data_IF_262523065275
#
_entry.id   IF_262523065275
#
_cell.length_a   1.000
_cell.length_b   1.000
_cell.length_c   1.000
_cell.angle_alpha   90.00
_cell.angle_beta   90.00
_cell.angle_gamma   90.00
#
_symmetry.space_group_name_H-M   'P 1'
#
loop_
_entity.id
_entity.type
_entity.pdbx_description
1 polymer ?
#
# COMPACT_ATOMS: atom_id res chain seq x y z
N UNK A 1 -24.58 23.18 35.35
CA UNK A 1 -23.33 22.78 36.11
C UNK A 1 -22.81 21.51 36.18
N UNK A 2 -22.17 21.02 36.04
CA UNK A 2 -20.94 20.77 35.04
C UNK A 2 -20.57 19.47 34.09
N UNK A 3 -20.73 19.18 32.99
CA UNK A 3 -19.62 18.40 32.70
C UNK A 3 -19.57 16.82 32.76
N UNK A 4 -19.46 15.89 31.99
CA UNK A 4 -18.78 14.88 32.15
C UNK A 4 -18.56 15.04 30.23
N UNK A 5 -16.79 15.23 30.06
CA UNK A 5 -16.05 14.81 28.99
C UNK A 5 -15.88 13.65 28.86
N UNK A 6 -16.42 12.64 27.40
CA UNK A 6 -15.51 11.74 26.89
C UNK A 6 -15.45 11.85 25.42
N UNK A 7 -14.51 13.07 24.89
CA UNK A 7 -14.21 12.94 23.63
C UNK A 7 -13.54 12.07 23.37
N UNK A 8 -14.28 11.00 22.42
CA UNK A 8 -13.49 9.87 22.02
C UNK A 8 -12.32 10.10 20.85
N UNK A 9 -11.54 9.94 20.70
CA UNK A 9 -10.75 10.39 20.34
C UNK A 9 -10.52 10.95 18.72
N UNK A 10 -10.36 11.60 18.15
CA UNK A 10 -10.62 12.10 17.27
C UNK A 10 -10.12 11.63 16.30
N UNK A 11 -10.86 11.12 15.38
CA UNK A 11 -10.98 9.78 14.23
C UNK A 11 -10.40 10.61 12.82
N UNK A 12 -9.35 10.85 12.74
CA UNK A 12 -8.37 11.34 11.41
C UNK A 12 -9.06 10.15 10.63
N UNK A 13 -9.92 10.19 9.48
CA UNK A 13 -10.16 9.76 8.69
C UNK A 13 -9.26 9.08 7.67
N UNK A 14 -8.86 8.08 8.09
CA UNK A 14 -7.76 7.70 6.81
C UNK A 14 -8.46 7.48 5.35
N UNK A 15 -7.84 7.81 4.55
CA UNK A 15 -8.30 7.61 3.52
C UNK A 15 -8.71 6.18 2.70
N UNK A 16 -10.01 5.62 2.31
CA UNK A 16 -10.25 4.20 2.15
C UNK A 16 -9.05 3.69 1.04
N UNK A 17 -8.86 2.40 1.53
CA UNK A 17 -7.59 1.56 0.49
C UNK A 17 -8.15 1.93 -0.67
N UNK A 18 -7.68 2.23 -2.11
CA UNK A 18 -8.24 2.20 -3.53
C UNK A 18 -7.64 0.79 -4.15
N UNK A 19 -6.21 0.67 -4.02
CA UNK A 19 -5.62 -0.77 -4.13
C UNK A 19 -4.96 -1.64 -3.21
N UNK A 20 -5.30 -2.74 -3.46
CA UNK A 20 -4.48 -3.45 -2.29
C UNK A 20 -3.86 -4.54 -3.15
N UNK A 21 -2.31 -4.86 -3.09
CA UNK A 21 -1.88 -6.01 -3.46
C UNK A 21 -1.49 -6.85 -2.37
N UNK A 22 -1.41 -8.23 -1.80
CA UNK A 22 -0.91 -8.56 -0.62
C UNK A 22 -0.21 -9.90 -0.97
N UNK A 23 1.04 -9.72 -0.40
CA UNK A 23 1.69 -11.54 -0.77
C UNK A 23 1.63 -11.82 -2.26
N UNK A 24 2.52 -10.82 -3.46
CA UNK A 24 2.15 -10.42 -4.11
C UNK A 24 3.92 -11.26 -4.63
N UNK A 25 3.76 -12.55 -5.58
CA UNK A 25 4.95 -13.72 -6.06
C UNK A 25 4.96 -12.90 -7.19
N UNK A 26 5.76 -12.74 -8.24
CA UNK A 26 5.98 -12.75 -9.72
C UNK A 26 7.59 -13.52 -9.93
N UNK A 27 7.22 -14.74 -11.20
CA UNK A 27 8.24 -14.81 -12.26
C UNK A 27 8.23 -15.07 -13.23
N UNK A 28 9.18 -14.51 -13.57
CA UNK A 28 9.75 -14.62 -15.42
C UNK A 28 10.53 -15.76 -15.38
N UNK A 29 10.22 -16.93 -15.79
CA UNK A 29 10.69 -18.67 -16.10
C UNK A 29 11.38 -18.81 -14.96
N UNK A 30 12.69 -19.10 -14.78
CA UNK A 30 13.46 -19.23 -13.16
C UNK A 30 13.58 -18.32 -12.21
N UNK A 31 13.09 -17.16 -12.76
CA UNK A 31 13.90 -15.87 -11.96
C UNK A 31 12.58 -15.30 -11.02
N UNK A 32 12.98 -14.91 -10.15
CA UNK A 32 12.05 -14.50 -9.09
C UNK A 32 11.84 -13.17 -9.29
N UNK A 33 10.57 -12.21 -9.62
CA UNK A 33 11.09 -10.83 -10.08
C UNK A 33 10.95 -10.56 -8.97
N UNK A 34 9.52 -10.42 -7.95
CA UNK A 34 8.98 -9.95 -7.17
C UNK A 34 8.61 -10.97 -5.76
N UNK A 35 8.89 -11.05 -4.39
CA UNK A 35 9.13 -11.71 -3.09
C UNK A 35 8.16 -11.53 -2.32
N UNK A 36 7.02 -11.69 -2.37
CA UNK A 36 5.92 -11.78 -1.16
C UNK A 36 5.65 -10.59 -1.16
N UNK A 37 5.23 -9.64 -1.76
CA UNK A 37 5.45 -7.88 -2.01
C UNK A 37 3.90 -7.49 -1.89
N UNK A 38 3.98 -6.69 -0.61
CA UNK A 38 2.66 -6.40 0.20
C UNK A 38 2.48 -4.87 -0.16
N UNK A 39 1.42 -4.17 -0.67
CA UNK A 39 1.05 -2.39 -1.11
C UNK A 39 -0.38 -2.11 -0.78
N UNK A 40 -0.60 -0.83 -0.27
CA UNK A 40 -1.89 -0.43 -0.53
C UNK A 40 -1.24 1.13 -0.23
N UNK A 41 -2.52 1.37 -1.62
CA UNK A 41 -2.65 2.64 -2.27
C UNK A 41 -3.63 3.26 -1.87
N UNK A 42 -4.11 4.45 -1.12
CA UNK A 42 -4.94 4.99 -0.58
C UNK A 42 -5.93 5.64 -1.49
N UNK A 43 -6.82 5.93 -1.07
CA UNK A 43 -7.68 7.28 -1.94
C UNK A 43 -7.14 8.39 -1.80
N UNK A 44 -7.00 9.11 -2.92
CA UNK A 44 -7.00 10.73 -2.83
C UNK A 44 -5.09 10.98 -2.34
N UNK A 45 -4.53 9.85 -1.78
CA UNK A 45 -3.06 9.46 -2.03
C UNK A 45 -1.74 9.66 -2.79
N UNK A 46 -0.92 9.92 -3.10
CA UNK A 46 0.23 9.95 -4.08
C UNK A 46 1.15 8.64 -3.57
N UNK A 47 1.02 7.54 -4.13
CA UNK A 47 1.95 6.55 -3.86
C UNK A 47 3.57 6.82 -4.48
N UNK A 48 4.40 6.86 -4.16
CA UNK A 48 5.92 6.75 -5.06
C UNK A 48 5.90 5.16 -4.68
N UNK A 49 7.01 4.68 -5.96
CA UNK A 49 7.63 3.10 -5.36
C UNK A 49 9.28 3.57 -5.94
N UNK A 50 10.03 3.72 -5.17
CA UNK A 50 11.17 3.93 -5.27
C UNK A 50 12.36 2.61 -5.47
N UNK A 51 13.55 2.66 -6.07
CA UNK A 51 14.33 1.08 -6.00
C UNK A 51 15.44 1.26 -6.99
N UNK A 52 16.50 0.72 -6.61
CA UNK A 52 17.36 0.80 -7.74
C UNK A 52 16.83 -0.02 -9.24
N UNK A 53 17.60 0.10 -10.41
CA UNK A 53 17.00 -0.75 -11.63
C UNK A 53 17.03 -2.00 -11.00
N UNK A 54 16.18 -2.65 -11.93
CA UNK A 54 15.65 -4.23 -11.71
C UNK A 54 14.94 -4.82 -10.81
N UNK A 55 14.82 -3.66 -9.67
CA UNK A 55 13.94 -3.55 -8.19
C UNK A 55 12.71 -4.36 -8.40
N UNK A 56 12.24 -4.54 -9.58
CA UNK A 56 10.57 -5.33 -10.11
C UNK A 56 9.73 -4.27 -9.91
N UNK A 57 9.99 -2.68 -9.91
CA UNK A 57 8.91 -1.45 -9.69
C UNK A 57 7.73 -1.50 -10.86
N UNK A 58 7.97 -2.00 -12.31
CA UNK A 58 7.63 -1.61 -13.18
C UNK A 58 6.99 -3.43 -13.48
N UNK A 59 7.31 -4.47 -12.73
CA UNK A 59 6.86 -5.67 -12.98
C UNK A 59 5.87 -5.50 -11.73
N UNK A 60 5.76 -4.77 -10.98
CA UNK A 60 4.83 -4.97 -9.68
C UNK A 60 3.23 -3.87 -10.87
N UNK A 61 4.27 -2.98 -10.87
CA UNK A 61 2.79 -2.24 -11.40
C UNK A 61 2.09 -2.41 -13.12
N UNK A 62 2.84 -3.94 -13.34
CA UNK A 62 2.24 -4.40 -14.23
C UNK A 62 1.11 -5.37 -13.79
N UNK A 63 1.21 -5.63 -12.48
CA UNK A 63 0.39 -6.57 -11.97
C UNK A 63 -0.98 -5.78 -11.06
N UNK A 64 -0.94 -4.94 -11.39
CA UNK A 64 -2.07 -3.61 -10.86
C UNK A 64 -3.05 -3.64 -12.49
#
# INVERSE_FOLDING_TARGET
MTQTLLETPATESVPPTKVSAKDVDVFYGEKQALESVSLEVRENEVTALIGPSGCGKSTFLRCL
#
